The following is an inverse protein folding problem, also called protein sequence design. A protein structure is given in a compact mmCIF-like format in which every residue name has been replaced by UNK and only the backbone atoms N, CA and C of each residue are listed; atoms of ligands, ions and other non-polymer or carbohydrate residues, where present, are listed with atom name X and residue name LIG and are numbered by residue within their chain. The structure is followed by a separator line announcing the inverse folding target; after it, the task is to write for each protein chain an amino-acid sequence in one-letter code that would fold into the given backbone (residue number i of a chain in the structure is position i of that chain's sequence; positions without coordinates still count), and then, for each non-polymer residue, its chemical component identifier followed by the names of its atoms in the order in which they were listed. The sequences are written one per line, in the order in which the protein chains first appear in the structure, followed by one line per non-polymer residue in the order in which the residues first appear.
data_IF_607254612974
#
_entry.id   IF_607254612974
#
_cell.length_a   1.000
_cell.length_b   1.000
_cell.length_c   1.000
_cell.angle_alpha   90.00
_cell.angle_beta   90.00
_cell.angle_gamma   90.00
#
_symmetry.space_group_name_H-M   'P 1'
#
loop_
_entity.id
_entity.type
_entity.pdbx_description
1 polymer ?
#
# COMPACT_ATOMS: atom_id res chain seq x y z
N UNK A 1 -22.34 -15.65 13.83
CA UNK A 1 -23.43 -15.85 12.65
C UNK A 1 -23.06 -14.32 11.81
N UNK A 2 -21.67 -14.03 11.08
CA UNK A 2 -20.85 -13.07 10.81
C UNK A 2 -20.45 -13.81 9.54
N UNK A 3 -20.59 -14.47 8.66
CA UNK A 3 -20.35 -15.09 7.12
C UNK A 3 -20.57 -14.49 6.01
N UNK A 4 -21.57 -13.09 5.86
CA UNK A 4 -22.44 -12.82 4.66
C UNK A 4 -21.90 -11.32 3.97
N UNK A 5 -20.61 -11.01 4.27
CA UNK A 5 -20.79 -9.78 3.77
C UNK A 5 -20.07 -9.10 3.01
N UNK A 6 -19.74 -10.08 1.98
CA UNK A 6 -18.79 -10.56 0.68
C UNK A 6 -19.56 -11.27 -0.52
N UNK A 7 -20.44 -12.23 -0.24
CA UNK A 7 -21.14 -13.04 -1.12
C UNK A 7 -21.96 -12.29 -1.90
N UNK A 8 -22.42 -10.87 -1.64
CA UNK A 8 -22.93 -10.22 -2.31
C UNK A 8 -21.62 -9.53 -3.69
N UNK A 9 -20.89 -9.57 -3.59
CA UNK A 9 -19.33 -8.59 -4.67
C UNK A 9 -19.08 -9.77 -5.07
N UNK A 10 -19.63 -10.71 -4.95
CA UNK A 10 -18.61 -12.33 -5.14
C UNK A 10 -17.53 -11.96 -5.03
N UNK A 11 -16.64 -11.66 -4.45
CA UNK A 11 -15.75 -12.21 -3.39
C UNK A 11 -15.87 -12.95 -2.28
N UNK A 12 -14.94 -13.83 -2.81
CA UNK A 12 -14.74 -15.32 -1.51
C UNK A 12 -14.18 -15.10 -0.38
N UNK A 13 -15.06 -15.33 0.62
CA UNK A 13 -14.24 -14.71 2.13
C UNK A 13 -12.86 -15.59 2.03
N UNK A 14 -11.77 -14.78 2.65
CA UNK A 14 -10.12 -16.10 3.05
C UNK A 14 -10.22 -16.06 3.51
N UNK A 15 -10.21 -18.33 3.40
CA UNK A 15 -9.95 -19.26 3.92
C UNK A 15 -8.61 -18.90 4.57
N UNK A 16 -8.64 -19.13 5.93
CA UNK A 16 -7.28 -19.07 7.01
C UNK A 16 -6.53 -20.33 6.38
N UNK A 17 -5.12 -20.24 5.98
CA UNK A 17 -4.22 -21.21 5.69
C UNK A 17 -3.83 -21.99 6.79
N UNK A 18 -4.80 -23.78 6.75
CA UNK A 18 -4.52 -24.65 7.56
C UNK A 18 -3.28 -25.19 6.50
N UNK A 19 -2.34 -24.93 7.07
CA UNK A 19 -0.84 -25.52 6.75
C UNK A 19 -0.89 -27.20 6.44
N UNK A 20 -0.86 -27.29 5.18
CA UNK A 20 -0.16 -28.50 4.89
C UNK A 20 0.90 -28.18 3.63
N UNK A 21 1.69 -28.78 3.02
CA UNK A 21 2.62 -28.98 2.07
C UNK A 21 2.19 -30.23 1.46
N UNK A 22 1.74 -30.06 -0.38
CA UNK A 22 1.69 -30.73 -0.88
C UNK A 22 2.48 -30.06 -1.99
N UNK A 23 3.70 -31.07 -2.20
CA UNK A 23 4.29 -30.89 -3.91
C UNK A 23 3.71 -31.68 -4.59
N UNK A 24 3.01 -31.12 -5.81
CA UNK A 24 2.80 -31.54 -6.93
C UNK A 24 3.52 -30.53 -8.16
N UNK A 25 3.80 -31.65 -9.32
CA UNK A 25 4.96 -31.72 -10.41
C UNK A 25 4.39 -30.48 -11.11
N UNK A 26 6.03 -29.58 -11.93
CA UNK A 26 6.14 -29.13 -13.15
C UNK A 26 5.43 -29.10 -14.32
N UNK A 27 4.93 -27.99 -14.83
CA UNK A 27 4.48 -27.60 -16.42
C UNK A 27 5.07 -26.59 -16.24
N UNK A 28 6.09 -26.91 -17.51
CA UNK A 28 6.81 -25.51 -18.09
C UNK A 28 6.43 -24.99 -18.81
N UNK A 29 6.81 -23.54 -18.68
CA UNK A 29 6.38 -22.22 -19.52
C UNK A 29 7.64 -22.40 -19.66
N UNK A 30 8.43 -21.30 -20.73
CA UNK A 30 9.03 -20.65 -21.83
C UNK A 30 9.74 -20.04 -21.48
N UNK A 31 10.86 -19.59 -20.57
CA UNK A 31 11.56 -18.30 -20.35
C UNK A 31 11.60 -17.70 -21.16
N UNK A 32 12.35 -16.47 -21.42
CA UNK A 32 12.76 -15.72 -22.39
C UNK A 32 14.25 -15.49 -21.44
N UNK A 33 15.40 -15.32 -22.26
CA UNK A 33 16.95 -15.67 -22.09
C UNK A 33 17.14 -14.32 -20.88
N UNK A 34 17.23 -14.97 -19.89
CA UNK A 34 18.62 -14.30 -18.93
C UNK A 34 19.53 -14.52 -19.05
N UNK A 35 20.77 -13.76 -19.45
CA UNK A 35 22.37 -14.03 -20.20
C UNK A 35 22.67 -14.70 -18.56
N UNK A 36 23.20 -15.53 -18.77
CA UNK A 36 24.15 -16.09 -17.71
C UNK A 36 25.90 -16.07 -17.67
N UNK A 37 25.93 -15.20 -17.03
CA UNK A 37 27.65 -15.74 -16.59
C UNK A 37 27.89 -17.02 -16.33
N UNK A 38 28.22 -18.26 -16.44
CA UNK A 38 28.68 -19.21 -16.24
C UNK A 38 29.54 -19.49 -15.11
N UNK A 39 29.68 -20.42 -13.98
CA UNK A 39 30.37 -20.84 -13.06
C UNK A 39 30.11 -21.23 -11.84
N UNK A 40 29.68 -21.99 -11.22
CA UNK A 40 30.32 -22.90 -9.90
C UNK A 40 29.41 -23.84 -9.66
N UNK A 41 29.93 -25.01 -9.27
CA UNK A 41 29.98 -26.41 -9.02
C UNK A 41 29.02 -26.39 -7.38
N UNK A 42 27.94 -27.40 -7.47
CA UNK A 42 27.74 -28.58 -6.43
C UNK A 42 27.54 -27.36 -4.58
N UNK A 43 26.32 -26.85 -4.63
CA UNK A 43 25.64 -26.97 -3.56
C UNK A 43 24.09 -26.83 -3.25
N UNK A 44 23.38 -27.41 -2.41
CA UNK A 44 21.91 -26.76 -2.62
C UNK A 44 21.77 -25.29 -2.87
N UNK A 45 20.63 -25.42 -4.04
CA UNK A 45 20.06 -23.72 -4.32
C UNK A 45 19.84 -23.62 -2.82
N UNK A 46 20.35 -22.52 -2.55
CA UNK A 46 19.82 -21.47 -1.70
C UNK A 46 19.04 -20.54 -2.30
N UNK A 47 17.85 -20.74 -2.30
CA UNK A 47 17.19 -19.48 -3.16
C UNK A 47 17.23 -18.61 -1.92
N UNK A 48 18.04 -17.60 -2.09
CA UNK A 48 18.26 -16.29 -1.69
C UNK A 48 16.39 -15.69 -2.68
N UNK A 49 16.37 -15.36 -1.74
CA UNK A 49 14.64 -14.69 -2.08
C UNK A 49 15.52 -12.87 -1.94
N UNK A 50 15.12 -12.54 -2.45
CA UNK A 50 15.77 -10.88 -2.49
C UNK A 50 14.59 -10.18 -2.17
N UNK A 51 14.73 -8.97 -1.18
CA UNK A 51 12.66 -8.02 -0.78
C UNK A 51 13.31 -7.39 -1.91
N UNK A 52 12.04 -7.31 -2.47
CA UNK A 52 11.41 -5.93 -3.42
C UNK A 52 11.40 -5.04 -2.38
N UNK A 53 12.48 -3.80 -2.24
CA UNK A 53 11.90 -2.37 -1.51
C UNK A 53 11.71 -1.62 -2.64
N UNK A 54 11.75 -1.83 -3.78
CA UNK A 54 11.40 -0.94 -4.74
C UNK A 54 10.82 -1.68 -6.45
N UNK A 55 10.09 -1.43 -6.76
CA UNK A 55 9.48 -2.02 -8.07
C UNK A 55 8.61 -0.50 -8.95
N UNK A 56 8.01 -1.66 -10.16
CA UNK A 56 7.71 -0.11 -11.11
C UNK A 56 6.12 -0.94 -11.37
N UNK A 57 5.43 -0.13 -11.38
CA UNK A 57 4.27 -0.04 -12.47
C UNK A 57 3.94 0.85 -13.38
N UNK A 58 3.59 0.69 -14.46
CA UNK A 58 3.81 1.50 -15.53
C UNK A 58 5.52 2.28 -15.21
N UNK A 59 4.83 4.02 -15.25
CA UNK A 59 6.26 4.27 -15.59
C UNK A 59 6.32 5.11 -13.73
N UNK A 60 5.85 4.82 -13.24
CA UNK A 60 5.77 5.12 -11.59
C UNK A 60 6.81 3.91 -11.26
N UNK A 61 8.01 5.09 -10.03
CA UNK A 61 8.75 3.39 -8.70
C UNK A 61 8.07 3.81 -7.85
N UNK A 62 7.62 2.38 -7.49
CA UNK A 62 7.27 2.11 -6.09
C UNK A 62 7.89 1.49 -5.01
N UNK A 63 8.28 2.22 -3.53
CA UNK A 63 8.46 2.30 -2.78
C UNK A 63 7.70 1.21 -1.45
N UNK A 64 8.40 0.12 -1.02
CA UNK A 64 7.83 -0.82 0.26
C UNK A 64 8.46 -1.16 0.99
N UNK A 65 8.21 -0.54 2.22
CA UNK A 65 9.07 -0.17 3.36
C UNK A 65 8.27 -0.99 4.66
N UNK A 66 7.24 -1.81 4.56
CA UNK A 66 7.06 -2.92 5.50
C UNK A 66 5.83 -4.05 5.59
N UNK A 67 5.39 -4.47 6.17
CA UNK A 67 4.21 -5.67 6.29
C UNK A 67 3.32 -5.13 7.15
N UNK A 68 3.93 -4.37 7.94
CA UNK A 68 2.66 -4.15 8.98
C UNK A 68 1.52 -3.25 8.43
N UNK A 69 0.63 -3.20 9.02
CA UNK A 69 -0.71 -2.39 8.75
C UNK A 69 -1.45 -2.57 9.84
N UNK A 70 -2.33 -1.09 10.58
CA UNK A 70 -3.32 -1.26 11.25
C UNK A 70 -4.47 -1.85 10.68
N UNK A 71 -4.72 -1.89 9.44
CA UNK A 71 -5.90 -2.25 8.92
C UNK A 71 -5.78 -3.84 8.41
N UNK A 72 -6.82 -5.04 8.52
CA UNK A 72 -6.26 -6.12 8.08
C UNK A 72 -7.79 -5.79 7.01
N UNK A 73 -7.76 -5.17 5.89
CA UNK A 73 -8.66 -4.97 4.70
C UNK A 73 -8.85 -6.27 4.30
N UNK A 74 -10.94 -6.90 4.04
CA UNK A 74 -10.76 -7.83 3.77
C UNK A 74 -10.75 -8.02 2.36
N UNK A 75 -10.38 -6.73 1.83
CA UNK A 75 -10.48 -6.69 0.40
C UNK A 75 -9.08 -6.76 -0.46
N UNK A 76 -8.21 -6.68 1.15
CA UNK A 76 -6.43 -6.44 0.33
C UNK A 76 -6.31 -6.96 -0.33
N UNK A 77 -5.21 -6.56 -1.35
CA UNK A 77 -4.28 -7.81 -2.18
C UNK A 77 -3.34 -8.37 -1.67
N UNK A 78 -2.93 -8.24 -0.42
CA UNK A 78 -2.02 -9.09 -0.12
C UNK A 78 -2.31 -10.04 0.67
N UNK A 79 -4.05 -10.23 0.59
CA UNK A 79 -4.61 -12.13 1.09
C UNK A 79 -4.82 -12.33 0.03
N UNK A 80 -4.69 -12.01 -1.07
CA UNK A 80 -4.61 -12.51 -2.84
C UNK A 80 -3.60 -13.14 -3.40
N UNK A 81 -3.06 -12.24 -3.11
CA UNK A 81 -1.28 -12.56 -3.60
C UNK A 81 -0.25 -12.14 -3.34
N UNK A 82 1.22 -12.87 -3.20
CA UNK A 82 2.60 -12.63 -2.51
C UNK A 82 3.32 -11.66 -3.78
N UNK A 83 2.56 -10.79 -4.66
CA UNK A 83 3.32 -9.98 -5.57
C UNK A 83 2.17 -8.83 -6.63
N UNK A 84 2.70 -8.21 -6.80
CA UNK A 84 2.39 -7.23 -7.63
C UNK A 84 3.10 -7.04 -9.18
N UNK A 85 3.08 -6.51 -10.18
CA UNK A 85 3.87 -6.18 -11.47
C UNK A 85 4.94 -7.27 -11.83
N UNK A 86 4.41 -8.88 -11.42
CA UNK A 86 5.56 -9.90 -11.16
C UNK A 86 6.55 -9.56 -10.06
N UNK A 87 6.36 -8.76 -9.10
CA UNK A 87 7.26 -8.97 -7.86
C UNK A 87 6.85 -9.08 -6.60
N UNK A 88 7.56 -9.90 -6.08
CA UNK A 88 6.84 -10.28 -4.45
C UNK A 88 6.93 -9.10 -3.41
N UNK A 89 6.04 -8.98 -3.23
CA UNK A 89 5.88 -7.54 -1.98
C UNK A 89 6.00 -8.03 -0.57
N UNK A 90 5.82 -9.53 -0.15
CA UNK A 90 6.49 -10.21 1.29
C UNK A 90 7.66 -9.71 1.93
N UNK A 91 8.00 -9.22 2.28
CA UNK A 91 9.20 -8.79 3.09
C UNK A 91 9.82 -9.86 4.18
N UNK A 92 10.97 -10.30 3.61
CA UNK A 92 11.64 -10.86 4.90
C UNK A 92 12.24 -10.30 5.47
N UNK A 93 12.78 -8.69 5.57
CA UNK A 93 13.74 -7.85 6.77
C UNK A 93 12.97 -6.48 5.81
N UNK A 94 12.09 -5.60 6.92
CA UNK A 94 12.25 -4.06 6.32
C UNK A 94 12.87 -3.20 6.38
N UNK A 95 13.68 -2.52 5.48
CA UNK A 95 14.59 -1.88 4.63
C UNK A 95 14.61 -0.92 6.22
N UNK A 96 16.11 -0.30 5.74
CA UNK A 96 16.31 1.08 6.34
C UNK A 96 16.53 1.79 5.16
N UNK A 97 16.44 3.40 5.20
CA UNK A 97 16.22 4.71 4.62
C UNK A 97 17.76 4.49 3.60
N UNK A 98 18.59 4.26 3.91
CA UNK A 98 19.84 4.27 3.38
C UNK A 98 19.54 2.83 1.73
N UNK A 99 19.25 1.56 2.61
CA UNK A 99 18.67 0.58 1.68
C UNK A 99 18.37 0.97 0.62
N UNK A 100 16.89 1.34 1.06
CA UNK A 100 15.90 2.10 -0.18
C UNK A 100 16.53 3.10 -1.24
N UNK A 101 17.74 4.21 -0.73
CA UNK A 101 18.16 5.28 -1.35
C UNK A 101 18.97 4.39 -2.41
N UNK A 102 20.40 3.56 -2.09
CA UNK A 102 20.97 3.22 -3.00
C UNK A 102 20.45 2.26 -4.13
N UNK A 103 19.38 1.94 -3.80
CA UNK A 103 18.37 0.96 -4.75
C UNK A 103 17.76 1.77 -6.13
N UNK A 104 17.39 3.25 -5.47
CA UNK A 104 17.34 4.14 -6.36
C UNK A 104 17.42 4.50 -7.89
N UNK A 105 17.43 4.25 -8.46
CA UNK A 105 18.17 4.65 -10.19
C UNK A 105 17.56 6.33 -9.96
N UNK A 106 18.11 6.92 -11.41
CA UNK A 106 17.76 8.64 -11.27
C UNK A 106 16.10 8.60 -11.12
N UNK A 107 15.99 9.41 -10.03
CA UNK A 107 14.39 9.47 -9.77
C UNK A 107 13.76 10.39 -10.68
N UNK A 108 14.15 11.19 -11.27
CA UNK A 108 13.67 12.04 -12.33
C UNK A 108 13.20 11.17 -13.75
N UNK A 109 13.77 10.14 -14.06
CA UNK A 109 13.15 9.02 -15.15
C UNK A 109 11.53 8.40 -14.87
N UNK A 110 11.19 8.60 -13.44
CA UNK A 110 9.84 8.09 -13.67
C UNK A 110 8.96 9.53 -13.82
N UNK A 111 7.54 8.88 -13.70
CA UNK A 111 6.43 10.28 -13.72
C UNK A 111 6.34 10.50 -11.90
N UNK A 112 6.62 10.10 -11.07
CA UNK A 112 6.56 10.00 -9.52
C UNK A 112 6.84 8.55 -8.74
N UNK A 113 6.91 9.13 -7.51
CA UNK A 113 7.56 8.00 -6.77
C UNK A 113 6.75 7.75 -5.47
N UNK A 114 6.42 6.44 -5.37
CA UNK A 114 4.93 6.16 -4.70
C UNK A 114 5.33 5.35 -3.65
N UNK A 115 5.05 5.72 -2.31
CA UNK A 115 5.36 5.26 -1.17
C UNK A 115 3.49 4.25 -0.81
N UNK A 116 4.19 2.62 -0.92
CA UNK A 116 2.69 2.11 -1.33
C UNK A 116 3.51 0.59 -1.45
N UNK A 117 2.84 -0.46 -0.42
CA UNK A 117 3.35 -1.48 -0.46
C UNK A 117 2.27 -2.61 -0.26
N UNK A 118 2.72 -3.70 0.60
CA UNK A 118 1.49 -5.04 1.28
C UNK A 118 1.36 -4.44 2.46
N UNK A 119 2.28 -3.25 3.40
CA UNK A 119 1.97 -2.76 4.70
C UNK A 119 1.29 -1.19 4.30
N UNK A 120 1.07 -0.25 5.64
CA UNK A 120 0.90 0.99 5.56
C UNK A 120 2.34 1.64 5.95
N UNK A 121 2.70 2.48 4.91
CA UNK A 121 3.95 2.73 4.68
C UNK A 121 4.19 3.97 6.01
N UNK A 122 3.32 4.36 6.99
CA UNK A 122 3.55 5.27 7.83
C UNK A 122 4.08 4.64 9.00
N UNK A 123 3.67 3.34 9.27
CA UNK A 123 4.39 2.41 9.67
C UNK A 123 6.13 2.64 10.75
N UNK A 124 6.75 3.29 9.18
CA UNK A 124 8.05 3.36 9.27
C UNK A 124 8.16 4.75 9.16
N UNK A 125 7.76 5.60 9.38
CA UNK A 125 7.45 7.41 9.23
C UNK A 125 8.63 8.22 9.40
N UNK A 126 9.87 7.73 10.16
CA UNK A 126 11.03 8.47 10.49
C UNK A 126 11.88 7.55 8.85
N UNK A 127 11.66 6.65 8.67
CA UNK A 127 12.53 5.86 7.61
C UNK A 127 11.71 6.65 5.63
N UNK A 128 10.97 6.99 6.03
CA UNK A 128 9.83 7.68 4.82
C UNK A 128 10.41 8.40 4.45
N UNK A 129 9.91 9.58 6.24
CA UNK A 129 10.50 11.23 5.96
C UNK A 129 12.26 11.67 5.38
N UNK A 130 13.27 10.44 5.77
CA UNK A 130 14.73 10.38 5.34
C UNK A 130 14.51 10.44 3.79
N UNK A 131 13.72 9.08 3.36
CA UNK A 131 13.87 8.81 1.55
C UNK A 131 13.01 10.44 1.66
N UNK A 132 12.17 10.81 2.17
CA UNK A 132 11.38 11.89 1.11
C UNK A 132 12.74 13.05 1.00
N UNK A 133 13.25 13.32 2.02
CA UNK A 133 14.52 14.56 2.18
C UNK A 133 15.31 13.97 0.91
N UNK A 134 15.87 12.46 0.85
CA UNK A 134 17.25 12.60 0.18
C UNK A 134 16.25 13.28 -1.33
N UNK A 135 14.93 12.63 -1.86
CA UNK A 135 14.20 12.33 -2.78
C UNK A 135 13.67 14.07 -3.52
N UNK A 136 13.75 14.82 -2.38
CA UNK A 136 13.53 16.51 -2.86
C UNK A 136 14.61 17.00 -3.29
N UNK A 137 15.73 16.50 -3.81
CA UNK A 137 16.76 16.87 -4.26
C UNK A 137 16.30 16.98 -6.07
N UNK A 138 15.75 16.23 -6.20
CA UNK A 138 15.28 15.81 -7.18
C UNK A 138 13.97 16.27 -8.12
N UNK A 139 13.84 16.87 -9.18
CA UNK A 139 12.38 16.92 -9.81
C UNK A 139 11.45 16.32 -9.91
N UNK A 140 11.34 15.21 -9.11
CA UNK A 140 10.05 14.02 -9.19
C UNK A 140 8.95 14.67 -8.49
N UNK A 141 7.75 14.36 -8.50
CA UNK A 141 6.84 14.05 -7.53
C UNK A 141 6.58 13.09 -6.52
N UNK A 142 6.47 13.51 -5.46
CA UNK A 142 6.38 11.86 -4.30
C UNK A 142 4.76 11.95 -4.16
N UNK A 143 4.52 10.70 -4.11
CA UNK A 143 3.31 10.22 -3.14
C UNK A 143 3.22 9.26 -2.42
N UNK A 144 2.16 9.19 -1.59
CA UNK A 144 2.04 8.36 -0.57
C UNK A 144 0.60 8.46 -0.29
N UNK A 145 0.71 6.42 -0.94
CA UNK A 145 -0.80 6.06 -0.60
C UNK A 145 -1.02 5.24 1.07
N UNK A 146 -1.92 5.63 1.94
CA UNK A 146 -2.11 5.37 3.00
C UNK A 146 -3.35 4.87 4.03
N UNK A 147 -3.48 4.15 4.74
CA UNK A 147 -4.67 4.17 5.16
C UNK A 147 -5.08 5.43 6.13
N UNK A 148 -4.59 6.42 6.02
CA UNK A 148 -4.75 7.75 6.97
C UNK A 148 -4.59 7.63 8.95
N UNK A 149 -3.41 6.53 8.92
CA UNK A 149 -3.28 6.25 10.02
C UNK A 149 -2.19 6.92 11.04
N UNK A 150 -1.92 7.85 10.48
CA UNK A 150 0.12 8.18 10.24
C UNK A 150 -0.09 9.01 11.82
N UNK A 151 -0.72 10.07 12.43
CA UNK A 151 -1.29 10.39 13.86
C UNK A 151 -1.42 8.94 14.82
N UNK A 152 -2.43 8.45 14.12
CA UNK A 152 -2.86 7.46 15.33
C UNK A 152 -1.21 5.88 15.57
N UNK A 153 -0.93 6.03 14.29
CA UNK A 153 0.22 5.12 15.14
C UNK A 153 1.41 5.66 15.94
N UNK A 154 1.75 7.43 14.98
CA UNK A 154 2.53 7.87 16.03
C UNK A 154 2.16 8.65 17.48
N UNK A 155 0.63 8.18 18.14
CA UNK A 155 0.16 8.71 18.84
C UNK A 155 0.42 10.19 19.24
N UNK A 156 0.65 10.89 17.74
CA UNK A 156 0.85 12.54 17.71
C UNK A 156 0.11 13.30 16.52
N UNK A 157 -0.02 14.49 16.41
CA UNK A 157 -0.38 14.93 15.41
C UNK A 157 1.20 15.00 14.23
N UNK A 158 0.91 14.29 13.21
CA UNK A 158 2.28 14.33 11.94
C UNK A 158 1.82 14.96 10.82
N UNK A 159 0.52 15.31 11.07
CA UNK A 159 0.65 16.20 9.59
C UNK A 159 1.56 17.09 9.16
N UNK A 160 2.49 18.19 10.36
CA UNK A 160 3.23 18.76 10.27
C UNK A 160 4.72 18.43 9.36
N UNK A 161 4.91 17.19 9.16
CA UNK A 161 5.77 16.49 9.14
C UNK A 161 6.31 16.49 7.76
N UNK A 162 4.66 16.49 7.05
CA UNK A 162 4.79 16.22 5.39
C UNK A 162 5.10 17.32 4.37
N UNK A 163 5.05 18.70 5.53
CA UNK A 163 5.27 20.16 4.86
C UNK A 163 6.71 20.47 3.96
N UNK A 164 6.47 20.30 2.47
CA UNK A 164 8.18 20.33 1.73
C UNK A 164 8.17 19.06 1.50
N UNK A 165 7.50 18.10 1.98
CA UNK A 165 8.28 16.74 1.65
C UNK A 165 7.55 15.79 0.62
N UNK A 166 6.50 16.11 0.59
CA UNK A 166 5.65 15.08 -0.17
C UNK A 166 4.02 16.15 -0.76
N UNK A 167 4.17 15.78 -2.13
CA UNK A 167 3.43 16.41 -2.71
C UNK A 167 2.09 16.18 -2.64
N UNK A 168 1.92 14.46 -3.14
CA UNK A 168 0.28 13.95 -2.97
C UNK A 168 0.67 12.96 -1.81
N UNK A 169 -0.79 13.21 -0.94
CA UNK A 169 -1.57 11.70 -0.12
C UNK A 169 -2.41 11.56 -0.24
N UNK A 170 -2.95 9.87 -0.84
CA UNK A 170 -3.97 9.78 -0.88
C UNK A 170 -4.07 8.81 0.01
N UNK A 171 -5.48 8.72 0.87
CA UNK A 171 -5.88 8.11 1.84
C UNK A 171 -7.31 7.17 1.79
N UNK A 172 -6.97 5.99 1.59
CA UNK A 172 -8.10 4.74 1.56
C UNK A 172 -9.31 4.76 2.34
N UNK A 173 -10.22 5.66 2.13
CA UNK A 173 -11.41 5.35 2.77
C UNK A 173 -12.16 4.60 2.82
N UNK A 174 -12.86 4.00 1.95
CA UNK A 174 -13.37 2.78 1.42
C UNK A 174 -14.63 2.46 2.29
N UNK A 175 -15.30 3.42 2.79
CA UNK A 175 -16.54 3.07 3.54
C UNK A 175 -16.73 4.56 4.00
N UNK A 176 -18.18 4.47 3.94
CA UNK A 176 -19.06 6.39 4.62
C UNK A 176 -19.03 6.15 6.11
N UNK A 177 -18.97 4.98 6.32
CA UNK A 177 -19.20 5.28 8.23
C UNK A 177 -18.31 3.90 9.06
N UNK A 178 -17.94 4.97 10.44
CA UNK A 178 -17.14 3.82 11.23
C UNK A 178 -17.50 2.60 11.21
N UNK A 179 -18.52 2.59 11.46
CA UNK A 179 -19.04 0.50 11.52
C UNK A 179 -18.54 0.09 10.31
N UNK A 180 -18.73 0.76 9.24
CA UNK A 180 -19.34 -0.18 7.88
C UNK A 180 -17.29 -0.26 7.66
N UNK A 181 -16.51 0.98 8.33
CA UNK A 181 -15.34 0.75 7.93
C UNK A 181 -14.87 -0.39 8.48
N UNK A 182 -15.00 -0.45 10.13
CA UNK A 182 -14.51 -1.34 10.96
C UNK A 182 -14.99 -3.15 10.40
N UNK A 183 -16.34 -3.01 9.35
CA UNK A 183 -16.43 -3.70 9.22
C UNK A 183 -15.72 -4.79 7.66
N UNK A 184 -15.06 -3.78 6.81
CA UNK A 184 -13.99 -4.18 5.85
C UNK A 184 -12.88 -3.89 6.29
N UNK A 185 -12.48 -2.69 6.99
CA UNK A 185 -10.87 -2.22 6.91
C UNK A 185 -10.68 -3.01 8.06
N UNK A 186 -11.36 -3.65 9.32
CA UNK A 186 -10.60 -4.52 10.29
C UNK A 186 -9.65 -3.64 11.12
N UNK A 187 -9.65 -2.67 11.46
CA UNK A 187 -8.80 -1.46 12.14
C UNK A 187 -8.60 -2.42 13.89
N UNK A 188 -7.26 -2.04 13.99
CA UNK A 188 -6.76 -2.94 15.26
C UNK A 188 -7.48 -1.86 16.45
N UNK A 189 -7.64 -1.02 16.27
CA UNK A 189 -8.22 0.26 16.91
C UNK A 189 -9.81 0.23 16.96
N UNK A 190 -10.92 -0.77 16.20
CA UNK A 190 -11.41 -0.61 15.99
C UNK A 190 -12.75 0.72 15.07
N UNK A 191 -13.69 0.91 15.41
CA UNK A 191 -14.12 2.17 14.71
C UNK A 191 -13.51 3.08 15.21
N UNK A 192 -12.60 3.72 15.69
CA UNK A 192 -12.01 5.04 15.91
C UNK A 192 -11.03 5.38 15.36
N UNK A 193 -10.79 3.81 14.21
CA UNK A 193 -9.26 4.46 13.06
C UNK A 193 -10.23 5.62 12.20
N UNK A 194 -11.62 5.05 11.91
CA UNK A 194 -12.18 5.98 10.62
C UNK A 194 -11.93 7.47 11.27
N UNK A 195 -12.19 7.65 12.23
CA UNK A 195 -12.67 8.95 12.97
C UNK A 195 -10.89 9.31 12.90
N UNK A 196 -10.10 9.16 13.22
CA UNK A 196 -8.37 9.33 13.31
C UNK A 196 -7.95 9.32 11.81
N UNK A 197 -8.41 8.41 10.69
CA UNK A 197 -8.30 8.56 9.17
C UNK A 197 -9.20 10.00 8.78
N UNK A 198 -9.99 10.21 9.00
CA UNK A 198 -10.78 11.63 8.95
C UNK A 198 -9.87 12.65 9.49
N UNK A 199 -9.67 12.62 10.74
CA UNK A 199 -8.83 13.73 11.27
C UNK A 199 -7.81 14.19 10.78
N UNK A 200 -6.84 12.94 10.53
CA UNK A 200 -5.69 13.23 9.71
C UNK A 200 -5.97 13.83 8.10
N UNK A 201 -6.91 13.18 7.55
CA UNK A 201 -6.92 14.14 6.08
C UNK A 201 -7.73 15.45 6.20
N UNK A 202 -8.05 15.99 7.15
CA UNK A 202 -8.44 17.36 7.71
C UNK A 202 -7.14 18.29 8.36
N UNK A 203 -6.30 17.52 8.59
CA UNK A 203 -5.08 18.15 9.13
C UNK A 203 -3.98 18.13 8.07
N UNK A 204 -3.71 17.18 7.01
CA UNK A 204 -2.78 17.14 6.79
C UNK A 204 -2.52 17.83 4.97
N UNK A 205 -3.94 18.74 4.84
CA UNK A 205 -4.30 19.79 3.72
C UNK A 205 -3.63 20.85 4.19
N UNK A 206 -3.32 21.07 4.92
CA UNK A 206 -2.62 22.50 5.54
C UNK A 206 -1.51 22.37 4.68
N UNK A 207 -0.72 21.06 5.32
CA UNK A 207 0.98 21.11 4.70
C UNK A 207 1.30 20.28 3.63
N UNK A 208 -0.01 19.32 2.79
CA UNK A 208 0.66 18.70 2.09
C UNK A 208 -0.09 19.36 0.21
N UNK A 209 0.15 19.92 -0.43
CA UNK A 209 -0.73 20.53 -1.93
C UNK A 209 -1.99 19.18 -2.05
N UNK A 210 -1.80 18.23 -2.10
CA UNK A 210 -2.35 17.48 -2.87
C UNK A 210 -3.23 16.30 -1.86
N UNK A 211 -4.17 15.99 -1.37
CA UNK A 211 -4.71 15.63 -0.27
C UNK A 211 -6.00 14.82 -1.07
N UNK A 212 -6.22 13.67 -1.20
CA UNK A 212 -6.91 12.69 -1.97
C UNK A 212 -8.06 11.51 -1.20
N UNK A 213 -8.79 11.63 -0.52
CA UNK A 213 -9.81 10.23 -0.30
C UNK A 213 -9.71 9.53 -2.04
N UNK A 214 -10.14 8.26 -1.12
CA UNK A 214 -10.31 7.35 -2.43
C UNK A 214 -11.41 6.26 -2.37
N UNK A 215 -11.63 5.67 -2.47
CA UNK A 215 -12.77 4.01 -2.62
C UNK A 215 -12.53 3.15 -3.94
N UNK A 216 -12.84 2.11 -2.99
CA UNK A 216 -12.46 1.21 -4.99
C UNK A 216 -14.31 0.97 -5.35
N UNK A 217 -14.25 0.86 -6.75
CA UNK A 217 -15.43 1.46 -7.71
C UNK A 217 -16.25 -0.14 -7.41
N UNK A 218 -16.13 -1.24 -6.83
CA UNK A 218 -16.75 -2.28 -6.60
C UNK A 218 -18.12 -1.95 -5.30
N UNK A 219 -17.86 -0.73 -4.54
CA UNK A 219 -18.54 -0.25 -3.70
C UNK A 219 -20.22 -0.05 -4.10
N UNK A 220 -20.92 -0.05 -3.43
CA UNK A 220 -22.61 0.62 -4.00
C UNK A 220 -22.39 2.18 -4.38
N UNK A 221 -23.17 1.88 -5.41
CA UNK A 221 -23.02 4.08 -5.75
C UNK A 221 -23.08 4.85 -4.87
N UNK A 222 -24.71 4.18 -4.28
CA UNK A 222 -25.08 5.20 -3.08
C UNK A 222 -23.91 5.51 -2.31
N UNK A 223 -23.12 4.82 -1.98
CA UNK A 223 -22.30 4.42 -0.53
C UNK A 223 -20.82 5.91 -1.35
N UNK A 224 -20.43 5.21 -2.36
CA UNK A 224 -19.64 6.17 -3.06
C UNK A 224 -20.10 7.57 -3.01
N UNK A 225 -21.20 7.92 -3.37
CA UNK A 225 -21.67 9.35 -3.10
C UNK A 225 -21.55 9.72 -1.68
N UNK A 226 -22.02 9.00 -1.00
CA UNK A 226 -21.89 9.17 0.33
C UNK A 226 -20.39 9.99 1.14
N UNK A 227 -19.29 8.93 0.29
CA UNK A 227 -18.08 9.27 0.27
C UNK A 227 -17.88 10.28 -0.23
N UNK A 228 -17.92 10.33 -1.05
CA UNK A 228 -17.99 11.82 -1.94
C UNK A 228 -18.39 13.12 -1.12
N UNK A 229 -19.27 12.93 -0.14
CA UNK A 229 -19.85 14.40 0.49
C UNK A 229 -19.00 14.36 1.55
N UNK A 230 -17.96 13.02 2.27
CA UNK A 230 -17.11 13.37 3.24
C UNK A 230 -16.02 13.83 2.63
N UNK A 231 -15.37 13.41 1.56
CA UNK A 231 -14.45 14.65 0.85
C UNK A 231 -14.57 15.94 0.76
N UNK A 232 -15.52 16.37 0.31
CA UNK A 232 -16.42 17.57 0.19
C UNK A 232 -16.43 18.13 1.53
N UNK A 233 -17.20 18.03 2.48
CA UNK A 233 -16.88 18.30 4.19
C UNK A 233 -15.51 19.14 4.61
N UNK A 234 -14.75 17.83 4.47
CA UNK A 234 -13.26 17.82 4.69
C UNK A 234 -12.31 18.84 3.66
N UNK A 235 -12.95 19.17 2.61
CA UNK A 235 -12.23 20.13 1.77
C UNK A 235 -10.88 19.88 0.73
N UNK A 236 -11.12 18.68 0.59
CA UNK A 236 -9.70 17.57 -0.37
C UNK A 236 -10.64 16.96 -1.25
N UNK A 237 -9.78 16.39 -2.24
CA UNK A 237 -10.02 15.92 -3.35
C UNK A 237 -10.72 13.98 -3.42
N UNK A 238 -11.55 13.92 -4.03
CA UNK A 238 -12.42 12.73 -4.24
C UNK A 238 -11.81 11.34 -5.14
N UNK A 239 -11.47 10.62 -5.33
CA UNK A 239 -11.16 9.58 -6.27
C UNK A 239 -11.59 8.30 -6.22
N UNK A 240 -12.10 7.42 -7.10
CA UNK A 240 -13.23 6.22 -7.35
C UNK A 240 -11.69 5.76 -8.38
N UNK A 241 -10.89 4.25 -7.44
CA UNK A 241 -10.12 3.30 -8.23
C UNK A 241 -10.82 2.59 -8.05
N UNK A 242 -9.83 1.35 -9.37
CA UNK A 242 -10.58 0.14 -9.19
C UNK A 242 -10.09 -0.59 -8.24
N UNK A 243 -10.60 -1.60 -7.91
CA UNK A 243 -10.10 -2.64 -7.40
C UNK A 243 -8.93 -3.60 -8.21
N UNK A 244 -8.09 -3.50 -7.10
CA UNK A 244 -6.52 -4.68 -7.17
C UNK A 244 -7.44 -5.71 -7.32
N UNK A 245 -6.99 -6.79 -8.12
CA UNK A 245 -7.05 -8.01 -8.06
C UNK A 245 -5.61 -8.78 -8.29
N UNK A 246 -6.28 -10.65 -7.89
CA UNK A 246 -4.98 -11.44 -8.23
C UNK A 246 -4.45 -11.40 -9.77
N UNK A 247 -4.95 -10.71 -10.78
CA UNK A 247 -5.10 -10.60 -12.18
C UNK A 247 -4.14 -9.37 -12.64
N UNK A 248 -3.75 -8.71 -11.72
CA UNK A 248 -2.97 -7.30 -12.10
C UNK A 248 -1.95 -7.50 -11.77
#
# INVERSE_FOLDING_TARGET
MWRRSWAKYGISAPRRPQGRLALTRRRSFSASRISYISGFSGRGKEVIILDNYIYTLGNSLYINLTNRCTNSCVFCVRSQTDGMGGQRLWLEKEPDAEQVIQLIPNPEKYDEIVFCGFGEPTERLDVLLQICRYLKKFSVPIRINTNGHASMIAKRDVAPLFRGLVDTISISLNASSARHYQELCQCCEGERGFEEMLDFARRVKEYVPNVILSVVDVMPQKEIEECREIAQRLGVKFRVRTLITKED
#
